data_IF_672176056895
#
_entry.id   IF_672176056895
#
_cell.length_a   1.000
_cell.length_b   1.000
_cell.length_c   1.000
_cell.angle_alpha   90.00
_cell.angle_beta   90.00
_cell.angle_gamma   90.00
#
_symmetry.space_group_name_H-M   'P 1'
#
loop_
_entity.id
_entity.type
_entity.pdbx_description
1 polymer ?
#
# COMPACT_ATOMS: atom_id res chain seq x y z
N UNK A 1 27.00 5.49 4.74
CA UNK A 1 25.60 4.17 4.11
C UNK A 1 26.83 3.67 2.94
N UNK A 2 26.20 2.11 2.56
CA UNK A 2 27.50 2.12 1.88
C UNK A 2 26.59 2.07 0.44
N UNK A 3 26.57 2.57 -0.30
CA UNK A 3 25.64 2.48 -1.74
C UNK A 3 25.98 1.49 -2.59
N UNK A 4 27.17 1.27 -2.50
CA UNK A 4 27.82 0.52 -4.05
C UNK A 4 27.30 -1.46 -3.09
N UNK A 5 27.08 -1.87 -1.97
CA UNK A 5 27.03 -3.11 -1.35
C UNK A 5 25.27 -3.24 -1.86
N UNK A 6 24.49 -2.26 -1.44
CA UNK A 6 23.49 -2.30 -1.88
C UNK A 6 23.01 -2.36 -3.36
N UNK A 7 23.93 -1.39 -4.08
CA UNK A 7 23.49 -1.75 -5.59
C UNK A 7 23.80 -2.59 -5.84
N UNK A 8 25.27 -3.33 -5.21
CA UNK A 8 25.07 -4.76 -6.49
C UNK A 8 24.23 -5.83 -5.93
N UNK A 9 23.58 -5.63 -4.83
CA UNK A 9 22.47 -6.75 -4.44
C UNK A 9 20.87 -6.42 -5.41
N UNK A 10 20.71 -5.53 -5.74
CA UNK A 10 19.99 -5.10 -6.40
C UNK A 10 19.91 -5.35 -8.09
N UNK A 11 21.70 -5.50 -8.22
CA UNK A 11 21.78 -5.80 -9.56
C UNK A 11 21.80 -7.37 -9.65
N UNK A 12 22.21 -8.00 -8.84
CA UNK A 12 21.86 -9.63 -8.52
C UNK A 12 20.31 -10.13 -8.67
N UNK A 13 19.68 -9.48 -8.43
CA UNK A 13 18.11 -9.65 -8.62
C UNK A 13 17.58 -9.27 -10.18
N UNK A 14 18.48 -8.45 -10.82
CA UNK A 14 18.02 -7.53 -12.28
C UNK A 14 17.61 -6.22 -11.98
N UNK A 15 17.41 -5.44 -11.04
CA UNK A 15 17.28 -4.78 -10.76
C UNK A 15 18.35 -3.22 -11.13
N UNK A 16 17.90 -1.69 -11.18
CA UNK A 16 18.94 -1.26 -11.34
C UNK A 16 18.80 -0.23 -9.61
N UNK A 17 19.48 0.25 -9.05
CA UNK A 17 19.35 0.88 -7.71
C UNK A 17 19.85 2.26 -7.64
N UNK A 18 19.57 2.94 -7.43
CA UNK A 18 20.20 4.86 -6.90
C UNK A 18 19.53 5.26 -5.51
N UNK A 19 21.45 5.28 -4.57
CA UNK A 19 21.06 6.05 -3.70
C UNK A 19 21.84 7.71 -3.78
N UNK A 20 20.08 8.46 -3.82
CA UNK A 20 20.70 10.08 -3.93
C UNK A 20 20.39 10.73 -2.85
N UNK A 21 21.53 11.20 -2.72
CA UNK A 21 21.51 12.49 -1.66
C UNK A 21 20.98 13.78 -2.08
N UNK A 22 19.99 14.21 -1.45
CA UNK A 22 19.21 15.35 -1.17
C UNK A 22 19.35 16.70 -0.85
N UNK A 23 20.42 17.64 -1.01
CA UNK A 23 20.54 18.98 -0.05
C UNK A 23 19.21 19.59 0.06
N UNK A 24 18.99 20.16 0.99
CA UNK A 24 18.12 21.40 1.19
C UNK A 24 18.57 22.69 0.53
N UNK A 25 17.34 23.18 -0.20
CA UNK A 25 17.77 24.54 -1.46
C UNK A 25 16.52 25.12 -1.24
N UNK A 26 16.78 26.14 -1.57
CA UNK A 26 15.86 27.09 -2.02
C UNK A 26 15.15 26.68 -3.40
N UNK A 27 13.97 26.56 -3.55
CA UNK A 27 13.35 26.66 -4.50
C UNK A 27 12.53 27.74 -5.16
N UNK A 28 13.32 28.56 -6.14
CA UNK A 28 12.88 29.56 -6.76
C UNK A 28 11.60 29.96 -7.47
N UNK A 29 10.36 28.82 -7.81
CA UNK A 29 9.18 28.67 -8.24
C UNK A 29 8.48 29.18 -6.93
N UNK A 30 8.37 28.39 -5.81
CA UNK A 30 7.75 27.96 -5.14
C UNK A 30 7.64 29.29 -3.74
N UNK A 31 9.26 30.52 -3.76
CA UNK A 31 9.71 30.92 -3.17
C UNK A 31 9.75 30.32 -1.80
N UNK A 32 10.04 29.07 -1.66
CA UNK A 32 10.12 28.26 -0.18
C UNK A 32 11.37 27.28 0.18
N UNK A 33 11.84 27.42 1.39
CA UNK A 33 12.50 26.55 1.31
C UNK A 33 12.13 25.21 1.31
N UNK A 34 13.27 24.29 0.68
CA UNK A 34 12.68 22.86 0.67
C UNK A 34 13.33 22.04 1.09
N UNK A 35 13.39 21.92 2.79
CA UNK A 35 14.44 20.69 3.81
C UNK A 35 13.22 19.19 3.50
N UNK A 36 13.75 18.21 2.91
CA UNK A 36 12.79 17.33 3.14
C UNK A 36 13.23 16.31 4.30
N UNK A 37 12.39 16.56 4.67
CA UNK A 37 12.11 16.05 6.41
C UNK A 37 12.64 14.82 6.90
N UNK A 38 12.86 13.70 5.87
CA UNK A 38 12.75 12.02 5.84
C UNK A 38 13.30 11.73 4.38
N UNK A 39 13.86 10.71 4.80
CA UNK A 39 14.47 9.90 3.51
C UNK A 39 13.11 9.42 3.10
N UNK A 40 13.49 8.51 1.45
CA UNK A 40 12.05 7.99 0.89
C UNK A 40 12.69 6.73 -0.39
N UNK A 41 11.85 5.71 -0.03
CA UNK A 41 12.24 4.59 -1.02
C UNK A 41 11.10 4.79 -2.06
N UNK A 42 11.49 4.83 -3.13
CA UNK A 42 10.38 4.49 -4.41
C UNK A 42 10.72 3.82 -5.93
N UNK A 43 10.14 3.91 -6.92
CA UNK A 43 10.97 3.60 -8.41
C UNK A 43 10.13 4.89 -9.38
N UNK A 44 11.64 4.98 -9.93
CA UNK A 44 11.70 6.23 -10.66
C UNK A 44 12.11 5.22 -12.31
N UNK A 45 11.63 6.00 -13.37
CA UNK A 45 12.53 5.91 -14.55
C UNK A 45 12.86 6.67 -15.35
N UNK A 46 13.79 6.33 -16.18
CA UNK A 46 14.79 7.07 -17.06
C UNK A 46 14.72 6.22 -18.73
N UNK A 47 15.87 7.21 -19.40
CA UNK A 47 15.65 6.52 -20.38
C UNK A 47 16.48 5.10 -20.84
N UNK A 48 16.90 4.42 -19.80
CA UNK A 48 17.42 3.01 -19.28
C UNK A 48 16.31 2.48 -18.61
N UNK A 49 15.32 2.66 -18.48
CA UNK A 49 14.09 1.95 -17.69
C UNK A 49 13.77 2.27 -16.59
N UNK A 50 13.24 1.61 -15.25
CA UNK A 50 13.23 1.83 -14.18
C UNK A 50 14.34 1.36 -13.34
N UNK A 51 14.23 1.83 -12.35
CA UNK A 51 15.06 1.70 -11.07
C UNK A 51 14.63 2.25 -9.90
N UNK A 52 14.80 1.67 -8.48
CA UNK A 52 14.77 1.76 -7.29
C UNK A 52 15.47 3.53 -6.81
N UNK A 53 15.01 3.92 -6.28
CA UNK A 53 15.62 5.37 -5.61
C UNK A 53 15.60 5.09 -4.02
N UNK A 54 16.47 5.57 -3.31
CA UNK A 54 16.75 5.59 -1.86
C UNK A 54 17.14 7.11 -1.89
N UNK A 55 16.19 8.09 -1.55
CA UNK A 55 16.46 9.11 -1.59
C UNK A 55 16.76 9.54 0.02
N UNK A 56 17.75 10.32 0.08
CA UNK A 56 18.13 10.55 1.52
C UNK A 56 18.95 11.77 1.85
N UNK A 57 18.02 12.56 2.39
CA UNK A 57 18.04 13.94 2.71
C UNK A 57 19.75 14.31 3.16
N UNK A 58 20.45 15.06 3.24
CA UNK A 58 21.99 15.09 3.45
C UNK A 58 22.36 15.31 4.67
N UNK A 59 21.33 15.80 5.61
CA UNK A 59 21.41 16.14 6.82
C UNK A 59 21.03 15.19 7.80
N UNK A 60 20.35 13.94 6.67
CA UNK A 60 20.40 12.85 7.84
C UNK A 60 21.47 11.73 7.11
N UNK A 61 22.02 11.76 6.25
CA UNK A 61 22.81 10.57 5.35
C UNK A 61 24.10 10.20 6.52
N UNK A 62 24.38 10.88 7.21
CA UNK A 62 25.13 10.28 8.08
C UNK A 62 24.68 9.28 9.50
N UNK A 63 23.31 9.55 9.46
CA UNK A 63 22.30 8.94 10.70
C UNK A 63 21.53 7.63 9.88
N UNK A 64 21.80 7.71 8.91
CA UNK A 64 21.19 6.82 7.79
C UNK A 64 21.72 5.15 7.52
N UNK A 65 21.56 4.37 7.89
CA UNK A 65 22.12 2.83 7.47
C UNK A 65 20.96 1.93 6.83
N UNK A 66 21.44 1.62 5.94
CA UNK A 66 20.51 0.42 4.80
C UNK A 66 21.25 -0.76 4.47
N UNK A 67 20.65 -2.05 4.70
CA UNK A 67 21.25 -2.91 4.48
C UNK A 67 20.38 -4.06 3.90
N UNK A 68 20.38 -4.60 2.98
CA UNK A 68 20.14 -5.43 2.41
C UNK A 68 19.88 -6.62 3.53
N UNK A 69 18.98 -7.52 3.86
CA UNK A 69 18.66 -8.29 4.49
C UNK A 69 18.73 -10.04 4.33
N UNK A 70 17.91 -9.69 3.05
CA UNK A 70 18.01 -11.33 2.45
C UNK A 70 17.94 -10.64 0.36
N UNK A 71 18.50 -11.40 -0.23
CA UNK A 71 18.17 -11.63 -1.52
C UNK A 71 17.59 -12.59 -2.22
N UNK A 72 16.84 -12.57 -2.85
CA UNK A 72 16.18 -13.51 -3.60
C UNK A 72 16.24 -14.05 -5.07
N UNK A 73 17.30 -13.93 -5.79
CA UNK A 73 17.62 -13.59 -7.26
C UNK A 73 16.49 -14.35 -8.28
N UNK A 74 16.38 -15.49 -8.02
CA UNK A 74 15.60 -16.32 -8.85
C UNK A 74 14.00 -16.00 -8.56
N UNK A 75 13.59 -15.40 -7.25
CA UNK A 75 12.18 -14.55 -7.47
C UNK A 75 12.55 -12.83 -7.55
N UNK A 76 13.31 -12.51 -7.99
CA UNK A 76 13.71 -11.15 -8.18
C UNK A 76 13.00 -10.00 -6.97
N UNK A 77 13.26 -11.19 -5.85
CA UNK A 77 13.11 -10.33 -4.42
C UNK A 77 14.14 -9.73 -3.66
N UNK A 78 13.91 -9.05 -2.82
CA UNK A 78 14.63 -8.31 -2.16
C UNK A 78 14.15 -7.99 -0.64
N UNK A 79 14.59 -8.46 0.48
CA UNK A 79 14.60 -7.19 1.68
C UNK A 79 15.70 -6.57 1.94
N UNK A 80 15.03 -5.20 2.22
CA UNK A 80 15.88 -3.86 2.19
C UNK A 80 15.63 -3.50 3.64
N UNK A 81 16.99 -3.14 4.92
CA UNK A 81 15.85 -2.66 6.18
C UNK A 81 16.81 -1.00 6.25
N UNK A 82 15.99 -0.64 6.46
CA UNK A 82 17.02 0.54 6.67
C UNK A 82 16.49 1.23 8.30
N UNK A 83 17.76 1.68 8.86
CA UNK A 83 18.03 2.60 10.10
C UNK A 83 17.72 3.84 10.34
N UNK A 84 17.67 4.33 11.12
CA UNK A 84 17.67 5.67 11.41
C UNK A 84 17.96 5.56 12.49
N UNK A 85 19.40 6.21 13.08
CA UNK A 85 19.82 6.14 14.27
C UNK A 85 19.17 7.58 15.04
N UNK A 86 19.38 8.57 16.41
CA UNK A 86 19.00 10.14 16.73
C UNK A 86 18.40 9.75 17.84
N UNK A 87 17.91 10.80 17.72
CA UNK A 87 16.25 11.13 19.06
C UNK A 87 15.38 10.42 18.65
N UNK A 88 14.61 10.20 17.90
CA UNK A 88 13.89 8.82 17.09
C UNK A 88 14.18 7.73 16.34
N UNK A 89 15.15 7.07 17.41
CA UNK A 89 15.30 5.56 16.12
C UNK A 89 14.18 5.02 15.49
N UNK A 90 14.63 5.06 14.24
CA UNK A 90 13.38 3.88 13.02
C UNK A 90 14.27 2.91 12.59
N UNK A 91 13.15 2.12 12.14
CA UNK A 91 13.81 0.84 11.73
C UNK A 91 12.61 0.37 10.77
N UNK A 92 12.77 0.69 9.53
CA UNK A 92 11.98 0.57 8.76
C UNK A 92 12.36 -0.67 7.70
N UNK A 93 11.14 -1.48 7.21
CA UNK A 93 11.81 -2.69 6.17
C UNK A 93 11.02 -2.48 4.89
N UNK A 94 11.69 -2.40 3.73
CA UNK A 94 10.96 -2.70 2.44
C UNK A 94 11.16 -3.55 1.64
N UNK A 95 10.02 -4.17 1.39
CA UNK A 95 10.00 -5.51 0.49
C UNK A 95 10.26 -4.82 -1.54
N UNK A 96 11.13 -5.05 -1.75
CA UNK A 96 11.65 -4.69 -3.12
C UNK A 96 11.60 -6.18 -4.00
N UNK A 97 10.68 -5.45 -5.31
CA UNK A 97 10.77 -7.14 -6.14
C UNK A 97 9.98 -7.12 -7.19
N UNK A 98 10.20 -7.45 -8.16
CA UNK A 98 9.45 -7.68 -9.66
C UNK A 98 8.13 -8.58 -9.46
N UNK A 99 6.62 -8.17 -10.28
CA UNK A 99 5.84 -8.67 -10.37
C UNK A 99 5.65 -8.52 -11.33
N UNK A 100 4.83 -9.43 -12.58
CA UNK A 100 3.96 -9.94 -13.54
C UNK A 100 5.09 -8.57 -14.43
N UNK A 101 4.85 -7.45 -14.90
CA UNK A 101 5.46 -6.66 -15.46
C UNK A 101 6.41 -5.18 -15.29
N UNK A 102 6.10 -5.10 -13.59
CA UNK A 102 6.37 -4.12 -12.97
C UNK A 102 7.49 -4.15 -11.73
N UNK A 103 8.52 -3.57 -11.45
CA UNK A 103 9.38 -3.49 -10.15
C UNK A 103 8.31 -3.08 -8.98
N UNK A 104 8.39 -3.39 -7.72
CA UNK A 104 7.79 -2.56 -6.87
C UNK A 104 8.42 -2.64 -5.23
N UNK A 105 8.04 -1.66 -4.73
CA UNK A 105 8.46 -1.47 -3.48
C UNK A 105 6.99 -1.57 -2.59
N UNK A 106 7.28 -2.20 -1.31
CA UNK A 106 6.48 -2.11 -0.45
C UNK A 106 6.92 -1.97 1.22
N UNK A 107 6.46 -1.00 2.66
CA UNK A 107 6.91 -0.97 3.19
C UNK A 107 6.06 -2.29 4.42
N UNK A 108 6.90 -3.02 5.15
CA UNK A 108 7.08 -4.05 5.69
C UNK A 108 6.55 -3.73 7.18
N UNK A 109 5.52 -4.23 7.75
CA UNK A 109 5.04 -3.94 8.76
C UNK A 109 5.82 -5.11 10.14
N UNK A 110 6.30 -4.62 11.15
CA UNK A 110 6.90 -5.58 11.90
C UNK A 110 8.40 -5.99 11.70
N UNK A 111 8.67 -7.09 13.20
CA UNK A 111 10.27 -7.59 12.47
C UNK A 111 10.62 -8.55 11.76
N UNK A 112 10.21 -8.66 10.31
CA UNK A 112 10.49 -9.38 9.43
C UNK A 112 11.84 -9.33 9.27
N UNK A 113 12.56 -10.75 9.14
CA UNK A 113 13.86 -11.30 8.85
C UNK A 113 14.29 -12.03 7.28
N UNK A 114 12.99 -12.07 6.17
CA UNK A 114 13.07 -12.94 5.18
C UNK A 114 12.28 -12.01 4.57
N UNK A 115 12.57 -12.45 2.55
CA UNK A 115 11.14 -12.31 1.89
C UNK A 115 10.20 -12.91 1.68
N UNK A 116 10.33 -13.96 2.51
CA UNK A 116 9.21 -14.67 2.52
C UNK A 116 8.36 -14.57 4.14
N UNK A 117 8.98 -14.36 5.19
CA UNK A 117 8.29 -13.27 5.85
C UNK A 117 7.72 -11.91 5.66
N UNK A 118 8.18 -11.36 5.07
CA UNK A 118 7.94 -10.04 4.35
C UNK A 118 6.70 -9.74 3.29
N UNK A 119 6.68 -11.01 2.82
CA UNK A 119 5.11 -11.17 1.90
C UNK A 119 4.36 -11.66 2.68
N UNK A 120 4.64 -12.80 4.32
CA UNK A 120 3.05 -13.32 4.86
C UNK A 120 2.49 -12.04 5.66
N UNK A 121 3.78 -10.97 6.14
CA UNK A 121 3.82 -9.83 6.26
C UNK A 121 2.58 -8.97 5.95
N UNK A 122 2.85 -8.53 4.84
CA UNK A 122 1.93 -7.89 3.86
C UNK A 122 0.47 -8.68 3.12
N UNK A 123 0.14 -9.61 3.89
CA UNK A 123 -1.24 -10.23 3.65
C UNK A 123 -1.93 -10.38 5.18
N UNK A 124 -3.37 -9.69 4.82
CA UNK A 124 -4.50 -9.58 5.57
C UNK A 124 -4.55 -10.83 5.83
N UNK A 125 -4.90 -10.65 7.33
CA UNK A 125 -5.25 -12.06 8.28
C UNK A 125 -6.68 -12.71 8.00
N UNK A 126 -7.77 -11.80 6.78
CA UNK A 126 -8.75 -13.03 6.58
C UNK A 126 -8.07 -13.76 5.14
N UNK A 127 -6.91 -13.00 4.23
CA UNK A 127 -6.28 -13.94 3.12
C UNK A 127 -5.62 -15.01 3.90
N UNK A 128 -5.22 -14.44 5.11
CA UNK A 128 -4.52 -15.71 5.93
C UNK A 128 -5.40 -16.89 6.27
N UNK A 129 -6.33 -16.52 6.75
CA UNK A 129 -7.62 -17.65 7.45
C UNK A 129 -8.18 -18.04 6.17
N UNK A 130 -8.29 -17.39 4.86
CA UNK A 130 -8.95 -18.13 3.61
C UNK A 130 -7.46 -19.41 3.35
N UNK A 131 -6.38 -18.63 3.20
CA UNK A 131 -5.24 -19.89 2.64
C UNK A 131 -5.57 -21.08 3.88
N UNK A 132 -5.38 -20.97 5.19
CA UNK A 132 -5.34 -22.03 5.98
C UNK A 132 -6.72 -22.45 5.92
N UNK A 133 -7.53 -22.14 5.86
CA UNK A 133 -9.26 -22.73 5.50
C UNK A 133 -8.74 -23.81 4.33
N UNK A 134 -8.73 -23.38 2.92
CA UNK A 134 -8.50 -24.06 1.74
C UNK A 134 -7.27 -25.09 1.94
N UNK A 135 -6.68 -24.68 3.16
CA UNK A 135 -5.00 -25.38 2.82
C UNK A 135 -3.97 -25.24 1.39
N UNK A 136 -3.97 -24.27 1.36
CA UNK A 136 -2.74 -23.63 0.41
C UNK A 136 -1.27 -23.87 0.56
N UNK A 137 -0.91 -25.22 -0.22
CA UNK A 137 0.29 -25.64 0.07
C UNK A 137 1.27 -24.35 -0.04
N UNK A 138 2.54 -24.34 0.54
CA UNK A 138 3.76 -23.35 0.94
C UNK A 138 3.96 -22.37 0.26
N UNK A 139 4.01 -23.56 -1.63
CA UNK A 139 4.64 -23.01 -2.35
C UNK A 139 3.45 -22.15 -3.75
N UNK A 140 2.54 -22.35 -3.01
CA UNK A 140 1.45 -21.73 -3.97
C UNK A 140 0.54 -20.03 -2.99
N UNK A 141 0.96 -20.31 -1.64
CA UNK A 141 0.46 -19.20 -0.78
C UNK A 141 1.10 -17.92 -1.51
N UNK A 142 1.78 -17.75 -2.21
CA UNK A 142 2.08 -16.51 -2.47
C UNK A 142 2.32 -16.13 -4.40
N UNK A 143 1.36 -17.44 -4.65
CA UNK A 143 0.78 -16.94 -5.99
C UNK A 143 0.02 -16.15 -5.91
N UNK A 144 -0.17 -15.76 -7.61
CA UNK A 144 -1.38 -14.80 -7.71
C UNK A 144 -2.25 -14.73 -7.73
N UNK A 145 -2.67 -16.24 -8.16
CA UNK A 145 -3.85 -17.44 -8.38
C UNK A 145 -3.61 -18.20 -7.46
N UNK A 146 -4.59 -18.88 -6.44
CA UNK A 146 -4.78 -19.99 -5.46
C UNK A 146 -6.41 -19.85 -5.53
N UNK A 147 -6.65 -21.15 -4.64
CA UNK A 147 -8.00 -21.40 -4.29
C UNK A 147 -8.50 -20.74 -3.20
N UNK A 148 -7.46 -19.71 -2.86
CA UNK A 148 -7.82 -18.84 -1.78
C UNK A 148 -8.12 -17.80 -1.86
N UNK A 149 -7.21 -16.81 -3.23
CA UNK A 149 -7.44 -15.95 -3.50
C UNK A 149 -7.35 -15.62 -5.43
N UNK A 150 -7.35 -14.37 -5.97
CA UNK A 150 -6.38 -14.01 -6.98
C UNK A 150 -6.36 -12.64 -6.41
N UNK A 151 -4.92 -12.14 -6.86
CA UNK A 151 -4.43 -11.09 -6.23
C UNK A 151 -3.59 -9.85 -7.45
N UNK A 152 -4.04 -8.73 -7.54
CA UNK A 152 -4.01 -7.78 -8.52
C UNK A 152 -3.40 -6.68 -7.86
N UNK A 153 -2.01 -6.47 -8.08
CA UNK A 153 -1.10 -5.16 -7.51
C UNK A 153 -1.56 -5.55 -5.74
N UNK A 154 -2.07 -4.34 -5.23
CA UNK A 154 -2.06 -4.53 -3.71
C UNK A 154 -3.50 -5.45 -3.35
N UNK A 155 -4.41 -5.81 -4.42
CA UNK A 155 -5.63 -6.32 -4.33
C UNK A 155 -5.87 -7.37 -4.27
N UNK A 156 -6.19 -8.00 -3.01
CA UNK A 156 -6.65 -9.24 -2.86
C UNK A 156 -8.37 -9.53 -2.82
N UNK A 157 -8.39 -10.48 -3.45
CA UNK A 157 -10.10 -11.06 -4.11
C UNK A 157 -10.45 -12.42 -3.33
N UNK A 158 -10.83 -12.34 -2.42
CA UNK A 158 -11.29 -13.75 -1.83
C UNK A 158 -12.63 -14.45 -2.40
N UNK A 159 -12.34 -15.66 -2.46
CA UNK A 159 -13.96 -16.33 -3.28
C UNK A 159 -15.21 -16.27 -2.41
N UNK A 160 -16.21 -15.64 -2.84
CA UNK A 160 -17.75 -16.07 -1.64
C UNK A 160 -18.46 -16.07 -2.77
N UNK A 161 -19.00 -17.55 -3.01
CA UNK A 161 -18.89 -18.01 -3.98
C UNK A 161 -20.77 -18.46 -3.45
N UNK A 162 -20.91 -18.18 -2.62
CA UNK A 162 -22.87 -17.90 -2.54
C UNK A 162 -22.98 -16.99 -1.84
N UNK A 163 -22.50 -15.53 -2.04
CA UNK A 163 -23.15 -14.24 -1.67
C UNK A 163 -23.86 -13.85 -2.88
N UNK A 164 -25.27 -13.72 -2.10
CA UNK A 164 -25.64 -13.01 -3.44
C UNK A 164 -26.33 -11.68 -2.95
N UNK A 165 -26.50 -11.34 -4.40
CA UNK A 165 -26.87 -9.31 -3.75
C UNK A 165 -27.70 -8.86 -4.48
N UNK A 166 -28.29 -8.55 -3.83
CA UNK A 166 -29.75 -7.36 -4.73
C UNK A 166 -29.07 -6.58 -6.09
N UNK A 167 -29.67 -7.00 -7.45
CA UNK A 167 -29.26 -6.19 -8.46
C UNK A 167 -29.28 -4.72 -8.19
N UNK A 168 -30.38 -4.24 -7.62
CA UNK A 168 -30.08 -2.98 -7.36
C UNK A 168 -29.45 -2.17 -6.63
N UNK A 169 -28.27 -2.76 -6.00
CA UNK A 169 -27.51 -2.66 -5.38
C UNK A 169 -25.74 -2.64 -6.00
N UNK A 170 -25.84 -3.31 -6.91
CA UNK A 170 -24.61 -3.56 -7.66
C UNK A 170 -23.96 -2.18 -8.65
N UNK A 171 -23.07 -1.41 -8.18
CA UNK A 171 -22.25 -0.76 -8.77
C UNK A 171 -21.87 -1.27 -10.42
N UNK A 172 -21.69 -0.36 -11.07
CA UNK A 172 -20.93 -0.72 -12.23
C UNK A 172 -19.79 -0.11 -12.60
N UNK A 173 -18.87 -0.43 -13.20
CA UNK A 173 -17.45 -0.13 -13.78
C UNK A 173 -17.06 1.22 -12.89
N UNK A 174 -16.56 0.80 -11.60
CA UNK A 174 -16.30 1.27 -10.41
C UNK A 174 -15.02 1.28 -9.87
N UNK A 175 -14.02 2.66 -9.90
CA UNK A 175 -12.68 2.61 -9.56
C UNK A 175 -12.42 2.27 -8.23
N UNK A 176 -11.50 0.87 -8.02
CA UNK A 176 -10.80 0.66 -6.65
C UNK A 176 -9.37 1.44 -6.70
N UNK A 177 -9.62 2.69 -5.46
CA UNK A 177 -8.16 3.38 -6.01
C UNK A 177 -7.64 3.30 -4.20
N UNK A 178 -6.21 3.79 -4.19
CA UNK A 178 -5.52 3.52 -3.11
C UNK A 178 -5.14 5.36 -3.33
N UNK A 179 -5.26 6.14 -2.11
CA UNK A 179 -4.29 7.39 -2.89
C UNK A 179 -4.75 8.16 -4.10
N UNK A 180 -3.58 8.64 -4.46
CA UNK A 180 -3.50 9.29 -5.56
C UNK A 180 -3.05 8.53 -7.28
N UNK A 181 -3.16 7.49 -7.31
CA UNK A 181 -2.56 5.89 -7.71
C UNK A 181 -3.51 6.17 -8.83
N UNK A 182 -2.94 5.22 -10.27
CA UNK A 182 -4.47 4.78 -11.15
C UNK A 182 -4.94 3.89 -10.45
N UNK A 183 -6.47 4.05 -10.94
CA UNK A 183 -7.50 2.80 -9.90
C UNK A 183 -7.60 1.51 -11.44
N UNK A 184 -7.96 0.60 -10.34
CA UNK A 184 -8.34 -0.86 -10.96
C UNK A 184 -9.82 -0.73 -11.28
N UNK A 185 -10.08 -0.16 -12.48
CA UNK A 185 -11.84 -0.76 -13.11
C UNK A 185 -12.19 -1.92 -12.66
N UNK A 186 -13.17 -1.68 -12.10
CA UNK A 186 -14.17 -3.41 -11.65
C UNK A 186 -15.53 -3.27 -12.29
N UNK A 187 -15.59 -3.89 -13.01
CA UNK A 187 -17.14 -4.40 -14.01
C UNK A 187 -18.21 -4.51 -12.83
N UNK A 188 -18.45 -4.94 -11.93
CA UNK A 188 -19.30 -4.91 -10.34
C UNK A 188 -18.77 -4.92 -9.51
N UNK A 189 -19.13 -4.18 -8.58
CA UNK A 189 -18.86 -3.76 -7.49
C UNK A 189 -19.78 -3.35 -5.53
N UNK A 190 -19.42 -4.01 -5.62
CA UNK A 190 -21.49 -4.07 -4.38
C UNK A 190 -19.91 -3.54 -2.93
N UNK A 191 -21.10 -2.69 -2.13
CA UNK A 191 -20.47 -2.40 -0.53
C UNK A 191 -21.43 -2.87 0.61
N UNK A 192 -21.16 -3.66 1.05
CA UNK A 192 -21.85 -3.94 2.38
C UNK A 192 -21.44 -3.24 3.82
N UNK A 193 -22.14 -3.06 4.79
CA UNK A 193 -22.00 -2.62 5.99
C UNK A 193 -20.95 -1.38 6.33
N UNK A 194 -20.15 -1.21 6.76
CA UNK A 194 -19.88 -0.05 7.07
C UNK A 194 -20.05 1.10 8.45
N UNK A 195 -19.45 1.77 9.37
CA UNK A 195 -20.03 2.99 10.17
C UNK A 195 -20.09 4.26 9.49
N UNK A 196 -21.39 4.75 9.45
CA UNK A 196 -21.94 6.10 9.30
C UNK A 196 -20.85 6.81 9.46
N UNK A 197 -19.93 7.29 9.23
CA UNK A 197 -19.04 9.04 9.16
C UNK A 197 -19.93 10.05 8.90
N UNK A 198 -19.44 11.21 9.48
CA UNK A 198 -19.19 12.72 9.60
C UNK A 198 -18.48 13.26 9.14
N UNK A 199 -17.62 12.91 7.77
CA UNK A 199 -16.74 13.88 7.19
C UNK A 199 -16.67 14.92 6.99
N UNK A 200 -15.00 16.01 7.15
CA UNK A 200 -15.22 17.75 6.81
C UNK A 200 -13.75 17.82 6.55
N UNK A 201 -13.47 19.19 6.20
CA UNK A 201 -12.11 19.29 6.00
C UNK A 201 -10.78 19.37 7.48
N UNK A 202 -11.01 19.26 8.71
CA UNK A 202 -10.91 19.14 9.94
C UNK A 202 -10.85 18.10 10.61
N UNK A 203 -12.08 16.89 9.73
CA UNK A 203 -11.89 15.69 10.53
C UNK A 203 -11.96 14.86 9.32
N UNK A 204 -10.85 14.55 8.55
CA UNK A 204 -10.40 13.67 7.52
C UNK A 204 -10.91 12.35 7.35
N UNK A 205 -10.96 11.21 8.48
CA UNK A 205 -11.26 10.48 8.59
C UNK A 205 -12.41 9.80 9.22
N UNK A 206 -13.50 11.25 9.24
CA UNK A 206 -14.55 11.03 9.78
C UNK A 206 -14.76 11.20 11.28
N UNK A 207 -15.47 11.89 11.96
CA UNK A 207 -16.30 11.04 13.51
C UNK A 207 -17.75 10.42 13.56
N UNK A 208 -17.40 9.62 14.15
CA UNK A 208 -18.86 8.95 14.60
C UNK A 208 -20.09 9.72 14.64
N UNK A 209 -21.46 8.88 14.12
CA UNK A 209 -22.82 9.80 14.81
C UNK A 209 -22.94 10.42 15.68
N UNK A 210 -22.71 9.36 16.83
CA UNK A 210 -22.26 10.32 18.47
C UNK A 210 -21.56 11.40 18.53
N UNK A 211 -19.97 11.01 17.86
CA UNK A 211 -19.29 12.39 18.01
C UNK A 211 -19.80 13.57 17.47
N UNK A 212 -20.08 13.60 16.26
CA UNK A 212 -20.46 14.62 15.53
C UNK A 212 -21.45 14.91 16.15
N UNK A 213 -22.81 14.52 17.14
CA UNK A 213 -23.52 15.13 17.47
C UNK A 213 -23.13 16.09 19.13
N UNK A 214 -22.14 15.42 19.72
CA UNK A 214 -21.68 15.62 20.64
C UNK A 214 -20.59 17.20 20.35
N UNK A 215 -19.89 17.06 19.43
CA UNK A 215 -19.44 18.43 18.70
C UNK A 215 -20.48 19.49 18.05
N UNK A 216 -21.43 19.19 17.69
CA UNK A 216 -22.45 20.11 17.44
C UNK A 216 -22.79 21.11 18.87
N UNK A 217 -22.87 20.01 19.71
CA UNK A 217 -23.65 20.53 20.81
C UNK A 217 -22.32 21.34 21.94
N UNK A 218 -21.36 21.36 21.74
CA UNK A 218 -19.74 21.63 22.78
C UNK A 218 -19.55 22.60 21.46
N UNK A 219 -19.60 22.64 20.40
CA UNK A 219 -19.16 23.74 19.78
C UNK A 219 -20.23 24.26 17.97
N UNK A 220 -21.27 25.24 18.74
CA UNK A 220 -22.22 25.25 17.12
C UNK A 220 -21.45 25.80 16.39
N UNK A 221 -20.15 26.32 16.48
CA UNK A 221 -19.71 26.74 14.88
C UNK A 221 -19.12 25.78 13.77
N UNK A 222 -19.59 24.31 14.63
CA UNK A 222 -18.89 23.20 13.91
C UNK A 222 -20.17 22.60 12.52
N UNK A 223 -21.34 23.27 12.97
CA UNK A 223 -22.54 22.95 11.61
C UNK A 223 -21.54 23.31 10.67
N UNK A 224 -20.91 24.80 10.41
CA UNK A 224 -20.19 24.92 9.33
C UNK A 224 -19.34 24.36 8.39
N UNK A 225 -18.91 23.42 8.91
CA UNK A 225 -17.51 22.82 8.24
C UNK A 225 -17.77 21.75 7.45
N UNK A 226 -18.80 21.88 6.38
CA UNK A 226 -18.90 22.09 5.25
C UNK A 226 -18.94 19.78 5.84
N UNK A 227 -20.12 19.06 6.16
CA UNK A 227 -20.25 18.20 7.01
C UNK A 227 -20.31 16.94 5.62
N UNK A 228 -19.97 16.45 5.29
CA UNK A 228 -20.84 14.85 4.28
C UNK A 228 -20.64 13.67 5.20
N UNK A 229 -21.54 12.92 4.57
CA UNK A 229 -21.98 11.76 5.45
C UNK A 229 -21.39 10.40 4.59
N UNK A 230 -20.59 9.66 5.27
CA UNK A 230 -19.67 8.74 4.28
C UNK A 230 -19.67 7.29 5.39
N UNK A 231 -19.06 6.18 4.36
CA UNK A 231 -19.36 5.00 5.32
C UNK A 231 -17.95 4.57 5.50
N UNK A 232 -17.51 4.48 6.95
CA UNK A 232 -15.96 3.87 7.32
C UNK A 232 -16.22 2.32 6.89
N UNK A 233 -15.01 1.53 6.96
CA UNK A 233 -14.61 0.26 6.90
C UNK A 233 -16.04 -0.59 6.12
N UNK A 234 -16.48 -0.19 4.78
CA UNK A 234 -17.58 -1.35 4.09
C UNK A 234 -16.86 -2.23 3.88
N UNK A 235 -17.28 -3.30 3.80
CA UNK A 235 -17.25 -4.73 2.69
C UNK A 235 -17.10 -4.14 1.63
N UNK A 236 -16.03 -4.51 0.68
CA UNK A 236 -16.18 -4.06 -0.61
C UNK A 236 -16.35 -5.77 -1.21
N UNK A 237 -16.79 -6.16 -2.14
CA UNK A 237 -17.01 -7.06 -2.76
C UNK A 237 -16.95 -7.07 -5.02
N UNK A 238 -16.31 -7.68 -5.30
CA UNK A 238 -16.71 -7.59 -6.54
C UNK A 238 -16.99 -8.90 -7.49
N UNK A 239 -17.12 -8.28 -8.88
CA UNK A 239 -17.58 -9.46 -9.63
C UNK A 239 -17.51 -9.27 -10.95
N UNK A 240 -16.84 -9.98 -11.85
CA UNK A 240 -16.99 -9.86 -13.61
C UNK A 240 -15.27 -9.46 -13.58
N UNK A 241 -14.82 -8.74 -14.58
CA UNK A 241 -13.53 -8.25 -14.95
C UNK A 241 -13.36 -7.33 -13.81
N UNK A 242 -11.51 -7.26 -13.54
CA UNK A 242 -10.77 -6.57 -13.16
C UNK A 242 -9.68 -5.90 -13.83
N UNK A 243 -9.71 -4.20 -14.36
CA UNK A 243 -8.63 -4.39 -15.49
C UNK A 243 -8.10 -2.57 -14.67
N UNK A 244 -6.46 -2.95 -14.93
CA UNK A 244 -5.30 -2.14 -14.81
C UNK A 244 -4.48 -2.08 -15.36
N UNK A 245 -4.20 -0.67 -15.88
CA UNK A 245 -2.75 -0.34 -16.69
C UNK A 245 -1.82 -1.18 -16.83
N UNK A 246 -1.33 -1.15 -15.73
CA UNK A 246 0.35 -2.26 -15.36
C UNK A 246 0.11 -3.11 -14.93
N UNK A 247 -1.23 -4.17 -14.66
CA UNK A 247 -1.30 -5.73 -14.50
C UNK A 247 -2.53 -5.95 -15.08
N UNK A 248 -2.20 -7.85 -15.26
CA UNK A 248 -3.03 -8.47 -16.51
C UNK A 248 -4.70 -8.41 -15.72
N UNK A 249 -5.52 -8.22 -16.93
CA UNK A 249 -6.85 -8.46 -16.37
C UNK A 249 -7.23 -9.47 -15.89
N UNK A 250 -7.56 -9.43 -14.50
CA UNK A 250 -8.11 -10.65 -14.10
C UNK A 250 -9.31 -10.72 -14.54
N UNK A 251 -10.71 -12.01 -14.53
CA UNK A 251 -11.70 -12.33 -14.50
C UNK A 251 -12.29 -13.01 -12.77
N UNK A 252 -13.40 -12.62 -12.61
CA UNK A 252 -14.06 -13.15 -10.92
C UNK A 252 -15.24 -13.67 -11.49
N UNK A 253 -15.63 -15.06 -11.41
CA UNK A 253 -16.98 -15.95 -11.88
C UNK A 253 -18.04 -15.75 -11.35
N UNK A 254 -17.50 -15.26 -9.48
CA UNK A 254 -18.89 -15.04 -8.39
C UNK A 254 -18.05 -13.91 -7.13
N UNK A 255 -18.97 -13.12 -6.75
CA UNK A 255 -18.32 -12.01 -5.89
C UNK A 255 -16.87 -12.93 -5.16
N UNK A 256 -16.30 -11.59 -5.09
CA UNK A 256 -15.34 -11.78 -4.05
C UNK A 256 -14.93 -10.55 -3.27
N UNK A 257 -14.81 -10.85 -2.16
CA UNK A 257 -13.96 -9.85 -1.35
C UNK A 257 -12.81 -9.00 -1.60
N UNK A 258 -13.09 -8.07 -1.12
CA UNK A 258 -11.91 -7.32 -1.87
C UNK A 258 -11.21 -6.88 -0.52
N UNK A 259 -10.11 -7.25 -0.70
CA UNK A 259 -8.86 -6.57 0.79
C UNK A 259 -7.91 -6.13 0.10
N UNK A 260 -7.39 -5.15 0.74
CA UNK A 260 -5.87 -4.41 0.42
C UNK A 260 -5.39 -4.90 0.78
N UNK A 261 -3.38 -5.31 0.55
CA UNK A 261 -2.46 -5.62 1.74
C UNK A 261 -2.20 -4.92 2.91
N UNK A 262 -1.55 -5.27 3.80
CA UNK A 262 -1.41 -4.75 5.35
C UNK A 262 0.00 -4.11 4.83
N UNK A 263 0.36 -3.38 3.87
CA UNK A 263 1.10 -2.26 3.92
C UNK A 263 1.14 -1.08 4.91
N UNK A 264 -0.09 -0.93 4.69
CA UNK A 264 -1.00 0.10 5.65
C UNK A 264 -1.03 0.27 7.35
N UNK A 265 -0.62 -0.76 7.57
CA UNK A 265 -0.04 -0.71 9.02
C UNK A 265 1.20 -1.26 9.28
N UNK A 266 2.39 -0.30 8.41
CA UNK A 266 3.73 0.20 9.22
C UNK A 266 3.66 1.83 9.68
N UNK A 267 4.63 1.80 10.55
CA UNK A 267 4.69 3.05 11.06
C UNK A 267 5.72 4.15 10.26
N UNK A 268 5.91 3.64 8.83
CA UNK A 268 6.48 3.88 7.61
C UNK A 268 5.80 4.91 6.68
N UNK A 269 4.19 4.53 7.33
CA UNK A 269 3.15 5.41 6.71
C UNK A 269 2.63 7.09 7.05
N UNK A 270 3.50 7.68 7.53
CA UNK A 270 3.09 8.70 8.09
C UNK A 270 2.97 9.71 7.33
N UNK A 271 3.10 9.56 5.32
CA UNK A 271 2.60 10.11 4.58
C UNK A 271 1.28 9.41 3.43
N UNK A 272 0.77 8.52 3.83
CA UNK A 272 -0.18 7.59 3.29
C UNK A 272 -1.57 7.94 4.19
N UNK A 273 -2.65 8.74 3.73
CA UNK A 273 -4.18 7.92 4.43
C UNK A 273 -5.21 7.51 3.29
N UNK A 274 -6.04 6.80 3.86
CA UNK A 274 -7.11 6.37 3.32
C UNK A 274 -8.49 7.16 3.24
N UNK A 275 -9.28 7.38 2.99
CA UNK A 275 -10.84 8.08 2.74
C UNK A 275 -11.86 7.14 1.52
N UNK A 276 -12.79 6.84 1.67
CA UNK A 276 -13.83 6.40 1.06
C UNK A 276 -14.95 7.10 1.30
#
# INVERSE_FOLDING_TARGET
>A
MNAKQIESRFTEMGARMIVREIPSRWSHGDRRWFSPTDYAMDIQRDARGEFFELRVPSHLSAALEATVVQSVPRERHLLLMVRRSGQTPQLDRFLCGHDERDWFVAAVPGGVSSVRQAMEALQPRDVRIALARHQVSSRKRFARKNRAFRRQGEWFFVPEPTMTVDPGLILRNEPLRRGGGKPHLVEQLHRSGGETVHVCTRHPNGVSERVFRELLRTNPKAARWGWRVMRRNPGVFARGTVGHPDHATIDLPFWHRVLMNTENQSSTMRNVAFLD
#
